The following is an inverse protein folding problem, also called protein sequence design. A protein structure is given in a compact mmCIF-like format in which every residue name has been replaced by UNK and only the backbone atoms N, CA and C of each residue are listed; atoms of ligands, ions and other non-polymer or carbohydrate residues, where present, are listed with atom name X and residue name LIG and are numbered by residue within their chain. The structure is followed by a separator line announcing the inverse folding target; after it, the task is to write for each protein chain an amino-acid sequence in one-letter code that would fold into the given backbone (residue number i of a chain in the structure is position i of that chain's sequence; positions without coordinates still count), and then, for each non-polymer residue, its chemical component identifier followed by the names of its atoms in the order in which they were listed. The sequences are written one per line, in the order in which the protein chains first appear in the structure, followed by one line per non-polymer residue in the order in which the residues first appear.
data_IF_133431466143
#
_entry.id   IF_133431466143
#
_cell.length_a   1.000
_cell.length_b   1.000
_cell.length_c   1.000
_cell.angle_alpha   90.00
_cell.angle_beta   90.00
_cell.angle_gamma   90.00
#
_symmetry.space_group_name_H-M   'P 1'
#
loop_
_entity.id
_entity.type
_entity.pdbx_description
1 polymer ?
#
# COMPACT_ATOMS: atom_id res chain seq x y z
N UNK A 1 4.15 2.47 28.54
CA UNK A 1 3.95 2.91 27.32
C UNK A 1 2.61 2.33 26.36
N UNK A 2 1.59 3.19 25.77
CA UNK A 2 1.12 2.97 24.99
C UNK A 2 1.38 2.52 24.06
N UNK A 3 0.94 0.85 23.80
CA UNK A 3 1.18 0.15 22.63
C UNK A 3 -0.04 0.67 21.81
N UNK A 4 1.05 1.18 20.95
CA UNK A 4 -0.05 1.71 19.86
C UNK A 4 -0.05 1.12 18.67
N UNK A 5 -0.83 -0.19 18.77
CA UNK A 5 -0.60 -1.13 17.38
C UNK A 5 -1.19 -0.46 16.19
N UNK A 6 -0.14 0.28 16.00
CA UNK A 6 -0.30 1.12 14.21
C UNK A 6 -0.93 0.19 13.71
N UNK A 7 -2.27 0.23 13.10
CA UNK A 7 -3.16 -0.69 12.26
C UNK A 7 -2.48 -1.13 10.60
N UNK A 8 -1.84 -1.39 10.18
CA UNK A 8 -1.47 -1.22 9.00
C UNK A 8 -2.14 -1.67 7.91
N UNK A 9 -3.57 -1.87 7.90
CA UNK A 9 -4.40 -1.95 6.84
C UNK A 9 -4.60 -0.19 7.54
N UNK A 10 -5.06 0.35 8.32
CA UNK A 10 -4.67 1.70 8.20
C UNK A 10 -4.03 2.94 7.88
N UNK A 11 -2.68 2.51 8.16
CA UNK A 11 -1.82 2.96 7.31
C UNK A 11 -1.86 2.90 5.80
N UNK A 12 -2.05 1.94 5.05
CA UNK A 12 -2.26 1.56 3.78
C UNK A 12 -3.31 2.48 3.36
N UNK A 13 -4.39 2.62 3.81
CA UNK A 13 -5.71 3.82 3.46
C UNK A 13 -5.35 4.75 3.59
N UNK A 14 -4.65 5.62 4.32
CA UNK A 14 -4.22 6.65 4.60
C UNK A 14 -3.27 7.17 3.16
N UNK A 15 -2.35 5.96 3.24
CA UNK A 15 -1.09 6.19 1.66
C UNK A 15 -1.81 6.12 0.93
N UNK A 16 -2.76 5.42 0.65
CA UNK A 16 -3.73 5.57 -0.72
C UNK A 16 -4.42 6.70 -0.64
N UNK A 17 -5.30 7.41 -0.05
CA UNK A 17 -5.57 8.41 0.59
C UNK A 17 -4.53 9.52 -0.36
N UNK A 18 -3.63 9.62 0.32
CA UNK A 18 -2.66 10.39 0.17
C UNK A 18 -2.40 10.41 -1.19
N UNK A 19 -1.72 9.07 -1.85
CA UNK A 19 -1.24 8.74 -3.25
C UNK A 19 -2.60 9.47 -4.12
N UNK A 20 -3.29 9.02 -3.56
CA UNK A 20 -4.85 9.70 -4.86
C UNK A 20 -4.33 11.19 -4.89
N UNK A 21 -4.56 11.81 -4.03
CA UNK A 21 -4.16 13.83 -4.06
C UNK A 21 -3.19 14.13 -4.79
N UNK A 22 -1.99 12.71 -4.65
CA UNK A 22 -0.61 13.56 -5.02
C UNK A 22 -0.35 13.45 -6.72
N UNK A 23 -0.79 12.37 -6.95
CA UNK A 23 -0.13 11.18 -8.00
C UNK A 23 -1.50 11.18 -8.82
N UNK A 24 -0.70 11.47 -10.64
CA UNK A 24 -1.90 10.86 -11.69
C UNK A 24 -1.64 9.42 -11.38
N UNK A 25 -2.99 8.95 -11.46
CA UNK A 25 -3.16 7.53 -12.18
C UNK A 25 -2.47 6.71 -12.34
N UNK A 26 -1.32 7.05 -13.25
CA UNK A 26 -0.86 6.39 -14.29
C UNK A 26 0.31 7.17 -14.64
N UNK A 27 1.80 6.36 -14.49
CA UNK A 27 2.97 6.88 -14.63
C UNK A 27 3.44 8.10 -16.44
N UNK A 28 2.08 7.27 -17.36
CA UNK A 28 2.44 7.63 -18.74
C UNK A 28 1.21 6.57 -19.34
N UNK A 29 0.74 7.43 -20.71
CA UNK A 29 -0.28 6.65 -21.21
C UNK A 29 0.37 4.95 -21.69
N UNK A 30 1.47 5.09 -21.80
CA UNK A 30 1.79 3.46 -22.29
C UNK A 30 2.89 2.67 -21.03
N UNK A 31 2.86 3.07 -19.76
CA UNK A 31 2.87 2.48 -18.66
C UNK A 31 2.01 1.19 -18.38
N UNK A 32 2.39 0.15 -17.54
CA UNK A 32 1.50 -1.06 -17.65
C UNK A 32 -0.33 -0.26 -16.37
N UNK A 33 -1.11 -0.96 -16.63
CA UNK A 33 -2.74 0.03 -15.61
C UNK A 33 -3.17 -0.65 -15.02
N UNK A 34 -2.17 -2.10 -14.37
CA UNK A 34 -2.93 -3.15 -13.64
C UNK A 34 -3.10 -2.34 -12.25
N UNK A 35 -2.40 -1.94 -11.70
CA UNK A 35 -2.07 -0.89 -10.55
C UNK A 35 -2.29 1.02 -10.54
N UNK A 36 -2.54 1.74 -10.47
CA UNK A 36 -2.50 2.70 -9.82
C UNK A 36 -1.07 3.45 -9.27
N UNK A 37 -0.56 4.36 -9.45
CA UNK A 37 0.60 4.61 -8.77
C UNK A 37 0.07 5.08 -7.11
N UNK A 38 -0.81 5.34 -6.66
CA UNK A 38 -1.21 5.71 -5.85
C UNK A 38 -0.94 4.25 -4.64
N UNK A 39 -1.73 3.01 -5.74
CA UNK A 39 -2.12 1.62 -5.05
C UNK A 39 -0.39 1.28 -4.85
N UNK A 40 0.66 1.58 -5.95
CA UNK A 40 1.73 1.30 -5.62
C UNK A 40 2.84 1.92 -4.53
N UNK A 41 2.16 3.16 -4.14
CA UNK A 41 2.61 4.12 -3.49
C UNK A 41 2.38 3.75 -1.73
N UNK A 42 1.18 3.04 -1.81
CA UNK A 42 0.42 2.45 -0.65
C UNK A 42 1.37 1.17 0.07
N UNK A 43 1.79 0.65 -1.05
CA UNK A 43 2.33 -0.76 -0.95
C UNK A 43 3.57 -0.71 -0.82
N UNK A 44 4.48 0.13 -1.49
CA UNK A 44 5.59 0.74 -0.38
C UNK A 44 5.75 1.25 0.53
N UNK A 45 4.73 2.36 1.50
CA UNK A 45 4.87 2.68 2.26
C UNK A 45 4.52 1.45 3.48
N UNK A 46 3.72 0.70 3.21
CA UNK A 46 3.13 -0.49 3.58
C UNK A 46 4.51 -1.23 4.28
N UNK A 47 5.53 -1.47 2.57
CA UNK A 47 6.37 -2.49 2.91
C UNK A 47 7.45 -1.66 4.08
N UNK A 48 7.77 -0.38 4.29
CA UNK A 48 8.76 0.33 5.03
C UNK A 48 8.00 0.13 6.32
N UNK A 49 6.57 0.56 6.46
CA UNK A 49 6.12 0.10 7.83
C UNK A 49 6.46 -0.73 8.63
N UNK A 50 6.01 -2.12 7.88
CA UNK A 50 6.17 -2.96 8.41
C UNK A 50 7.59 -4.01 8.60
N UNK A 51 8.38 -3.21 8.01
CA UNK A 51 9.84 -3.73 7.68
C UNK A 51 10.12 -4.48 6.93
N UNK A 52 9.36 -5.31 5.97
CA UNK A 52 9.05 -6.68 5.36
C UNK A 52 10.03 -6.56 3.99
N UNK A 53 10.23 -7.75 3.35
CA UNK A 53 10.37 -7.26 1.93
C UNK A 53 9.46 -7.23 1.10
N UNK A 54 9.00 -7.67 -0.50
CA UNK A 54 8.29 -7.86 -1.78
C UNK A 54 7.49 -8.55 -1.07
N UNK A 55 7.92 -10.19 -1.42
CA UNK A 55 7.67 -11.56 -0.82
C UNK A 55 6.47 -11.49 0.44
N UNK A 56 6.98 -11.05 1.68
CA UNK A 56 6.30 -11.05 2.69
C UNK A 56 5.13 -10.03 2.49
N UNK A 57 5.54 -8.81 1.40
CA UNK A 57 4.10 -8.07 2.05
C UNK A 57 3.05 -8.59 0.53
N UNK A 58 3.60 -8.82 -0.33
CA UNK A 58 2.36 -9.84 -1.12
C UNK A 58 1.77 -10.67 -0.09
N UNK A 59 2.53 -11.82 0.21
CA UNK A 59 1.48 -12.56 1.53
C UNK A 59 0.84 -11.72 2.44
N UNK A 60 1.31 -10.75 3.34
CA UNK A 60 0.51 -10.03 3.97
C UNK A 60 -1.10 -9.25 3.17
N UNK A 61 -1.05 -9.04 1.98
CA UNK A 61 -2.12 -8.33 1.50
C UNK A 61 -2.50 -9.34 0.64
N UNK A 62 -2.15 -10.62 0.60
CA UNK A 62 -3.49 -11.53 0.15
C UNK A 62 -4.07 -12.30 0.81
N UNK A 63 -3.46 -12.59 1.84
CA UNK A 63 -4.24 -13.00 3.35
C UNK A 63 -5.13 -11.68 3.95
N UNK A 64 -4.93 -10.34 4.10
CA UNK A 64 -5.99 -9.62 4.29
C UNK A 64 -7.02 -9.24 3.34
N UNK A 65 -6.50 -9.59 2.17
CA UNK A 65 -7.98 -9.89 0.64
C UNK A 65 -8.77 -10.90 0.78
N UNK A 66 -7.81 -12.79 1.68
CA UNK A 66 -8.71 -13.34 1.73
C UNK A 66 -10.18 -13.23 3.36
N UNK A 67 -9.33 -12.61 4.12
CA UNK A 67 -9.90 -12.62 5.70
C UNK A 67 -11.70 -11.09 5.07
N UNK A 68 -11.56 -10.45 4.52
CA UNK A 68 -12.54 -9.54 3.83
C UNK A 68 -13.38 -9.82 3.14
#
# INVERSE_FOLDING_TARGET
MRSMTKSAVRVAREALAAGRRTFPAYGSRTSRHDFTQAQLFALLTLRQFLRTDYRGLVTLVAEWGELR
#
